data_IF_805519932319
#
_entry.id   IF_805519932319
#
_cell.length_a   1.000
_cell.length_b   1.000
_cell.length_c   1.000
_cell.angle_alpha   90.00
_cell.angle_beta   90.00
_cell.angle_gamma   90.00
#
_symmetry.space_group_name_H-M   'P 1'
#
loop_
_entity.id
_entity.type
_entity.pdbx_description
1 polymer ?
#
# COMPACT_ATOMS: atom_id res chain seq x y z
N UNK A 1 -12.18 1.19 -25.91
CA UNK A 1 -11.33 0.82 -24.85
C UNK A 1 -11.20 2.35 -23.91
N UNK A 2 -12.17 2.21 -22.71
CA UNK A 2 -11.46 3.72 -21.90
C UNK A 2 -10.60 3.73 -20.90
N UNK A 3 -9.49 4.62 -20.97
CA UNK A 3 -8.65 4.98 -20.07
C UNK A 3 -9.17 6.23 -19.17
N UNK A 4 -9.00 5.85 -18.02
CA UNK A 4 -9.42 7.00 -16.78
C UNK A 4 -7.88 7.58 -16.57
N UNK A 5 -8.08 8.94 -16.33
CA UNK A 5 -6.88 9.44 -15.87
C UNK A 5 -7.26 9.95 -14.55
N UNK A 6 -6.50 10.10 -12.93
CA UNK A 6 -6.78 10.76 -12.20
C UNK A 6 -5.75 11.70 -11.01
N UNK A 7 -5.89 12.53 -11.09
CA UNK A 7 -5.00 13.12 -10.14
C UNK A 7 -4.80 12.69 -8.78
N UNK A 8 -3.83 12.07 -8.47
CA UNK A 8 -3.20 11.40 -6.84
C UNK A 8 -1.78 11.99 -6.26
N UNK A 9 -2.36 11.85 -5.08
CA UNK A 9 -0.73 12.09 -4.39
C UNK A 9 0.13 11.18 -4.57
N UNK A 10 1.57 11.67 -4.47
CA UNK A 10 2.65 11.04 -4.73
C UNK A 10 2.57 9.98 -3.81
N UNK A 11 2.45 10.32 -2.11
CA UNK A 11 1.73 8.77 -1.32
C UNK A 11 1.25 7.87 -1.72
N UNK A 12 0.23 8.22 -2.57
CA UNK A 12 -1.02 6.82 -3.30
C UNK A 12 0.02 6.29 -4.26
N UNK A 13 0.30 6.58 -4.93
CA UNK A 13 1.29 6.63 -6.08
C UNK A 13 2.28 5.22 -5.45
N UNK A 14 3.05 5.45 -4.76
CA UNK A 14 3.71 5.03 -4.34
C UNK A 14 3.37 3.61 -3.49
N UNK A 15 2.29 4.00 -2.77
CA UNK A 15 1.61 3.25 -1.96
C UNK A 15 1.12 1.77 -2.88
N UNK A 16 0.73 2.34 -4.25
CA UNK A 16 0.09 1.28 -5.29
C UNK A 16 0.98 0.44 -6.18
N UNK A 17 2.14 1.00 -6.08
CA UNK A 17 3.48 0.27 -6.04
C UNK A 17 3.94 -0.55 -5.53
N UNK A 18 4.23 0.02 -4.38
CA UNK A 18 4.55 -0.77 -2.91
C UNK A 18 3.84 -2.61 -3.17
N UNK A 19 2.45 -2.15 -3.58
CA UNK A 19 1.57 -3.47 -3.34
C UNK A 19 1.58 -4.21 -4.59
N UNK A 20 1.09 -3.61 -5.95
CA UNK A 20 1.78 -4.49 -6.95
C UNK A 20 3.36 -5.54 -6.93
N UNK A 21 4.40 -4.70 -6.23
CA UNK A 21 5.71 -5.12 -5.81
C UNK A 21 5.37 -6.47 -4.76
N UNK A 22 4.83 -6.33 -4.31
CA UNK A 22 4.01 -7.35 -2.94
C UNK A 22 3.33 -8.63 -3.83
N UNK A 23 2.70 -7.96 -4.51
CA UNK A 23 1.69 -8.81 -5.81
C UNK A 23 2.81 -9.98 -6.46
N UNK A 24 3.27 -9.23 -7.39
CA UNK A 24 4.71 -10.12 -7.82
C UNK A 24 5.20 -10.99 -7.18
N UNK A 25 5.29 -10.78 -5.62
CA UNK A 25 6.49 -11.73 -5.08
C UNK A 25 4.96 -12.88 -4.32
N UNK A 26 3.95 -12.49 -4.35
CA UNK A 26 3.61 -13.68 -3.87
C UNK A 26 2.79 -14.43 -4.82
N UNK A 27 2.15 -13.52 -5.68
CA UNK A 27 1.35 -14.35 -6.77
C UNK A 27 1.57 -15.32 -7.72
N UNK A 28 1.31 -16.51 -7.90
CA UNK A 28 1.99 -17.40 -8.54
C UNK A 28 1.41 -17.34 -9.88
N UNK A 29 -0.34 -17.35 -10.44
CA UNK A 29 -0.82 -16.80 -11.32
C UNK A 29 -0.43 -16.50 -12.82
N UNK A 30 0.01 -17.15 -13.63
CA UNK A 30 0.46 -16.28 -14.98
C UNK A 30 -0.46 -15.33 -15.44
N UNK A 31 -1.19 -15.40 -15.66
CA UNK A 31 -2.72 -14.43 -16.34
C UNK A 31 -2.91 -13.28 -15.57
N UNK A 32 -2.71 -13.60 -13.86
CA UNK A 32 -2.93 -12.31 -12.65
C UNK A 32 -1.68 -11.51 -13.18
N UNK A 33 -0.58 -12.30 -12.87
CA UNK A 33 0.61 -11.56 -13.25
C UNK A 33 1.37 -11.07 -14.12
N UNK A 34 0.75 -11.43 -15.34
CA UNK A 34 0.69 -10.39 -16.52
C UNK A 34 0.32 -9.12 -16.47
N UNK A 35 -1.60 -9.08 -15.94
CA UNK A 35 -1.82 -7.70 -15.49
C UNK A 35 -1.19 -6.99 -14.07
N UNK A 36 -0.84 -7.55 -13.48
CA UNK A 36 0.03 -7.14 -11.68
C UNK A 36 0.72 -6.39 -12.50
N UNK A 37 2.00 -6.64 -13.61
CA UNK A 37 3.34 -6.07 -14.38
C UNK A 37 3.04 -5.06 -14.94
N UNK A 38 2.10 -5.09 -15.58
CA UNK A 38 1.68 -4.25 -17.22
C UNK A 38 1.06 -3.15 -15.87
N UNK A 39 0.85 -3.22 -14.71
CA UNK A 39 0.11 -1.85 -14.00
C UNK A 39 1.26 -1.44 -13.15
N UNK A 40 1.95 -2.15 -12.72
CA UNK A 40 3.05 -1.68 -12.25
C UNK A 40 4.07 -1.03 -13.15
N UNK A 41 4.21 -1.57 -14.20
CA UNK A 41 5.09 -0.30 -15.70
C UNK A 41 4.80 0.53 -15.88
N UNK A 42 3.43 0.96 -15.99
CA UNK A 42 2.49 2.16 -16.10
C UNK A 42 2.50 3.23 -14.81
N UNK A 43 2.24 2.91 -14.04
CA UNK A 43 2.60 3.26 -12.73
C UNK A 43 4.16 3.71 -12.92
N UNK A 44 4.61 3.03 -12.61
CA UNK A 44 6.23 3.29 -12.11
C UNK A 44 6.74 4.20 -13.41
N UNK A 45 6.30 4.35 -14.91
CA UNK A 45 6.55 5.23 -15.52
C UNK A 45 6.28 6.20 -15.20
N UNK A 46 5.01 6.52 -14.62
CA UNK A 46 4.37 7.93 -13.77
C UNK A 46 5.11 8.29 -12.92
N UNK A 47 5.81 7.48 -12.26
CA UNK A 47 6.71 7.81 -11.28
C UNK A 47 7.51 8.63 -11.62
N UNK A 48 8.82 7.81 -12.17
CA UNK A 48 9.87 8.21 -13.20
C UNK A 48 9.62 9.91 -13.83
N UNK A 49 8.35 9.96 -14.69
CA UNK A 49 7.84 10.97 -15.18
C UNK A 49 8.24 12.64 -14.08
N UNK A 50 7.42 12.12 -12.72
CA UNK A 50 6.82 13.33 -12.33
C UNK A 50 7.63 13.57 -11.01
N UNK A 51 8.57 12.54 -10.37
CA UNK A 51 9.21 12.50 -9.35
C UNK A 51 10.08 12.40 -9.33
N UNK A 52 11.01 13.32 -8.70
CA UNK A 52 12.53 13.30 -8.53
C UNK A 52 12.91 11.94 -7.27
N UNK A 53 13.42 11.60 -7.69
CA UNK A 53 13.75 10.45 -6.56
C UNK A 53 14.94 10.94 -5.76
N UNK A 54 15.13 10.63 -4.42
CA UNK A 54 15.94 10.93 -3.33
C UNK A 54 16.65 10.17 -2.69
N UNK A 55 17.57 9.90 -1.60
CA UNK A 55 17.72 8.63 -0.56
C UNK A 55 16.09 8.62 0.39
N UNK A 56 15.68 9.85 0.87
CA UNK A 56 14.65 9.87 1.62
C UNK A 56 13.68 9.44 1.04
N UNK A 57 13.14 9.63 0.27
CA UNK A 57 11.83 8.91 -0.57
C UNK A 57 11.86 7.40 -0.69
N UNK A 58 12.98 6.91 -0.83
CA UNK A 58 13.48 5.45 -1.35
C UNK A 58 13.55 5.02 0.34
N UNK A 59 14.08 5.58 1.48
CA UNK A 59 13.87 5.05 2.72
C UNK A 59 12.35 5.05 2.86
N UNK A 60 11.68 6.23 2.75
CA UNK A 60 10.08 5.85 2.92
C UNK A 60 9.29 4.69 2.28
N UNK A 61 10.06 4.72 1.04
CA UNK A 61 9.20 3.80 -0.03
C UNK A 61 9.31 2.53 0.76
N UNK A 62 10.58 2.35 1.18
CA UNK A 62 10.79 1.07 1.62
C UNK A 62 10.01 0.78 3.02
N UNK A 63 9.89 1.51 4.05
CA UNK A 63 9.21 1.71 5.06
C UNK A 63 7.51 1.36 4.67
N UNK A 64 7.10 2.25 3.77
CA UNK A 64 5.15 1.85 2.72
C UNK A 64 5.69 0.74 2.26
N UNK A 65 6.46 -0.13 1.99
CA UNK A 65 6.43 -1.87 1.45
C UNK A 65 6.79 -3.01 2.23
N UNK A 66 7.31 -2.48 3.77
CA UNK A 66 7.15 -3.08 4.52
C UNK A 66 6.07 -3.49 5.63
N UNK A 67 5.43 -2.50 5.95
CA UNK A 67 4.05 -2.00 6.29
C UNK A 67 3.12 -2.69 5.50
N UNK A 68 3.17 -2.92 4.17
CA UNK A 68 1.98 -3.24 3.26
C UNK A 68 2.47 -4.94 3.03
N UNK A 69 3.60 -5.28 3.30
CA UNK A 69 3.76 -6.89 3.59
C UNK A 69 3.38 -7.35 4.87
N UNK A 70 3.37 -6.52 5.74
CA UNK A 70 3.22 -7.19 7.16
C UNK A 70 1.23 -6.96 7.22
N UNK A 71 1.23 -6.20 6.69
CA UNK A 71 -0.68 -6.00 6.56
C UNK A 71 -1.36 -7.40 5.13
N UNK A 72 -0.21 -7.39 4.23
CA UNK A 72 -0.60 -8.62 3.59
C UNK A 72 -0.71 -10.01 4.14
N UNK A 73 0.10 -10.29 4.99
CA UNK A 73 0.36 -11.75 6.10
C UNK A 73 -0.78 -11.50 6.94
N UNK A 74 -1.34 -10.60 7.81
CA UNK A 74 -2.41 -10.41 8.87
C UNK A 74 -3.14 -10.44 8.13
N UNK A 75 -3.73 -9.41 7.14
CA UNK A 75 -5.49 -9.66 6.53
C UNK A 75 -5.09 -10.99 6.08
N UNK A 76 -4.55 -11.83 5.51
CA UNK A 76 -4.66 -13.23 5.12
C UNK A 76 -5.03 -14.01 6.55
N UNK A 77 -4.19 -14.05 7.24
CA UNK A 77 -4.38 -14.71 8.59
C UNK A 77 -5.90 -14.30 9.22
N UNK A 78 -6.55 -13.04 8.97
CA UNK A 78 -7.71 -13.07 9.48
C UNK A 78 -8.53 -13.43 8.69
N UNK A 79 -8.41 -13.79 7.24
CA UNK A 79 -9.58 -14.24 6.44
C UNK A 79 -9.80 -16.04 6.65
N UNK A 80 -8.52 -16.47 6.47
CA UNK A 80 -8.25 -18.03 7.35
C UNK A 80 -9.34 -17.92 9.27
N UNK A 81 -8.94 -17.15 9.81
CA UNK A 81 -9.82 -17.03 11.26
C UNK A 81 -11.39 -16.66 10.18
N UNK A 82 -11.97 -16.19 9.66
CA UNK A 82 -12.80 -16.12 9.32
C UNK A 82 -13.71 -17.52 8.41
N UNK A 83 -12.85 -17.96 7.53
CA UNK A 83 -12.75 -19.43 6.81
C UNK A 83 -13.40 -20.37 8.14
N UNK A 84 -12.89 -20.24 9.08
CA UNK A 84 -12.38 -21.33 10.14
C UNK A 84 -13.48 -20.57 11.36
N UNK A 85 -14.46 -19.89 11.04
CA UNK A 85 -15.11 -19.35 12.13
C UNK A 85 -14.69 -19.16 13.39
N UNK A 86 -13.47 -18.66 13.19
CA UNK A 86 -12.53 -18.50 14.72
C UNK A 86 -12.38 -16.70 14.95
N UNK A 87 -13.50 -16.52 16.02
CA UNK A 87 -13.70 -15.22 16.50
C UNK A 87 -13.20 -14.97 17.80
N UNK A 88 -12.21 -15.77 18.24
CA UNK A 88 -11.48 -15.40 19.40
C UNK A 88 -9.95 -14.62 19.74
N UNK A 89 -9.59 -14.54 21.08
CA UNK A 89 -8.32 -13.59 21.29
C UNK A 89 -7.41 -13.53 19.82
N UNK A 90 -7.05 -14.85 18.92
CA UNK A 90 -6.08 -14.30 17.79
C UNK A 90 -6.89 -13.21 16.57
N UNK A 91 -8.22 -13.85 16.96
CA UNK A 91 -9.12 -12.81 15.43
C UNK A 91 -8.95 -10.97 16.05
N UNK A 92 -9.35 -11.09 17.15
CA UNK A 92 -9.34 -9.80 17.36
C UNK A 92 -8.16 -9.23 17.59
N UNK A 93 -7.00 -9.51 17.96
CA UNK A 93 -5.31 -8.85 17.85
C UNK A 93 -5.19 -9.15 16.28
N UNK A 94 -5.53 -9.99 15.54
CA UNK A 94 -5.30 -9.76 13.86
C UNK A 94 -5.86 -8.24 13.95
N UNK A 95 -7.04 -7.91 14.11
CA UNK A 95 -8.06 -6.95 13.84
C UNK A 95 -7.31 -5.61 13.96
N UNK A 96 -6.77 -5.69 15.59
CA UNK A 96 -6.08 -4.39 16.55
C UNK A 96 -4.90 -4.33 15.56
N UNK A 97 -4.03 -5.32 14.88
CA UNK A 97 -3.09 -5.05 14.20
C UNK A 97 -3.12 -4.38 12.88
N UNK A 98 -3.89 -4.98 12.32
CA UNK A 98 -4.51 -4.25 10.88
C UNK A 98 -4.90 -2.40 11.54
N UNK A 99 -5.45 -2.71 11.86
CA UNK A 99 -5.86 -0.93 12.30
C UNK A 99 -5.00 -0.36 12.68
N UNK A 100 -3.79 -0.54 13.84
CA UNK A 100 -2.22 0.25 14.13
C UNK A 100 -1.79 -0.16 12.57
N UNK A 101 -1.58 -0.57 11.86
CA UNK A 101 -0.49 -0.90 10.64
C UNK A 101 -1.18 0.04 9.64
N UNK A 102 -2.50 0.73 9.09
CA UNK A 102 -3.04 1.21 8.75
C UNK A 102 -3.17 2.89 9.17
N UNK A 103 -3.07 2.65 9.99
CA UNK A 103 -2.21 4.04 10.95
C UNK A 103 -0.94 4.74 10.66
N UNK A 104 0.27 3.71 10.71
CA UNK A 104 1.49 3.95 10.47
C UNK A 104 1.40 4.16 8.80
N UNK A 105 0.96 3.49 7.96
CA UNK A 105 1.12 3.40 6.73
C UNK A 105 0.42 4.61 6.18
N UNK A 106 -0.48 6.17 6.76
CA UNK A 106 -1.27 6.68 6.78
C UNK A 106 0.01 7.65 6.96
N UNK A 107 0.54 8.24 8.12
CA UNK A 107 1.51 8.75 8.34
C UNK A 107 2.50 8.73 7.82
N UNK A 108 3.13 7.15 6.95
CA UNK A 108 4.32 7.30 6.03
C UNK A 108 4.27 7.89 4.45
N UNK A 109 2.77 7.74 4.33
CA UNK A 109 2.25 8.21 2.96
C UNK A 109 1.90 9.99 3.11
N UNK A 110 2.00 10.23 4.08
CA UNK A 110 1.84 11.80 4.60
C UNK A 110 3.21 12.42 4.58
N UNK A 111 3.85 11.50 4.97
CA UNK A 111 5.66 12.37 4.71
C UNK A 111 6.03 11.75 3.30
N UNK A 112 5.83 11.02 2.78
CA UNK A 112 6.13 11.15 1.13
C UNK A 112 5.41 12.16 0.71
N UNK A 113 4.22 12.80 0.79
CA UNK A 113 2.99 14.07 0.29
C UNK A 113 3.82 15.10 0.57
N UNK A 114 4.47 15.00 1.73
CA UNK A 114 4.99 16.40 2.80
C UNK A 114 6.77 16.74 1.88
N UNK A 115 7.44 15.56 1.90
CA UNK A 115 8.36 15.56 1.34
C UNK A 115 8.86 15.77 -0.03
N UNK A 116 7.99 15.54 -0.92
CA UNK A 116 8.29 15.49 -2.63
C UNK A 116 6.69 16.74 -2.94
N UNK A 117 6.30 17.58 -1.72
CA UNK A 117 5.51 18.45 -2.26
C UNK A 117 4.16 18.13 -2.95
N UNK A 118 3.61 17.63 -3.05
CA UNK A 118 2.63 16.69 -3.64
C UNK A 118 1.27 17.52 -2.92
N UNK A 119 1.40 18.21 -4.64
CA UNK A 119 -0.38 18.83 -4.06
C UNK A 119 -1.66 18.54 -3.52
N UNK A 120 -1.92 17.08 -3.81
CA UNK A 120 -2.96 16.31 -3.19
C UNK A 120 -2.39 15.34 -1.72
N UNK A 121 -3.35 15.74 -1.44
CA UNK A 121 -2.82 15.43 0.52
C UNK A 121 -3.94 14.54 1.07
N UNK A 122 -4.01 13.12 1.10
CA UNK A 122 -4.76 12.45 1.71
C UNK A 122 -5.26 12.78 3.07
N UNK A 123 -6.34 13.35 3.25
CA UNK A 123 -6.40 13.64 5.23
C UNK A 123 -7.35 12.78 5.78
N UNK A 124 -6.75 12.02 6.94
CA UNK A 124 -7.53 11.34 7.72
C UNK A 124 -8.16 11.71 9.23
N UNK A 125 -9.16 11.42 9.25
CA UNK A 125 -9.67 12.00 10.99
C UNK A 125 -10.79 10.67 11.38
N UNK A 126 -9.82 10.07 12.28
CA UNK A 126 -10.35 8.87 13.20
C UNK A 126 -10.62 9.18 14.66
N UNK A 127 -11.44 8.60 15.32
CA UNK A 127 -11.54 8.73 16.63
C UNK A 127 -10.14 8.67 17.20
N UNK A 128 -9.36 9.16 17.92
CA UNK A 128 -8.34 9.11 19.14
C UNK A 128 -8.76 7.74 19.86
N UNK A 129 -7.33 7.36 19.99
CA UNK A 129 -7.52 6.26 20.92
C UNK A 129 -5.97 6.08 21.69
#
# INVERSE_FOLDING_TARGET
MNKIIVEISVGELLDKISILEIKQEKIKDSEKLRFIKNEHSILKKQLEENVKSDEKLNDLFQLLKDINAKLWVIEDDKRQCENEKNFNDKFVKLSRDIHFLNDDRAKIKLEINNHTGSKIKEIKEYTSY
#
